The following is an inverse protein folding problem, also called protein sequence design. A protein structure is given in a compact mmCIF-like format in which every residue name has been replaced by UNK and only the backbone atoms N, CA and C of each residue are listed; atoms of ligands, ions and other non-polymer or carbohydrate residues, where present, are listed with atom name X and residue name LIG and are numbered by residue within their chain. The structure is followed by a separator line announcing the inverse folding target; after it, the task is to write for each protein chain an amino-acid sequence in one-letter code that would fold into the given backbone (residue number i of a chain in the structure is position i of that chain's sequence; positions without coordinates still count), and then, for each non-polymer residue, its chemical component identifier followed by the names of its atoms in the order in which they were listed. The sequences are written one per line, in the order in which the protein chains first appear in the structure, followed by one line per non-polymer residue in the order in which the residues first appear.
data_IF_716366533264
#
_entry.id   IF_716366533264
#
_cell.length_a   1.000
_cell.length_b   1.000
_cell.length_c   1.000
_cell.angle_alpha   90.00
_cell.angle_beta   90.00
_cell.angle_gamma   90.00
#
_symmetry.space_group_name_H-M   'P 1'
#
loop_
_entity.id
_entity.type
_entity.pdbx_description
1 polymer ?
#
# COMPACT_ATOMS: atom_id res chain seq x y z
N UNK A 1 15.80 9.84 17.15
CA UNK A 1 16.33 11.45 17.89
C UNK A 1 16.43 12.44 16.74
N UNK A 2 17.91 11.75 16.61
CA UNK A 2 18.70 12.89 15.15
C UNK A 2 17.22 12.86 13.68
N UNK A 3 16.70 12.53 13.26
CA UNK A 3 16.08 12.36 12.23
C UNK A 3 14.77 13.09 12.79
N UNK A 4 13.83 12.86 14.22
CA UNK A 4 12.95 13.62 14.42
C UNK A 4 13.42 15.12 14.71
N UNK A 5 14.70 15.50 15.11
CA UNK A 5 15.20 16.58 15.45
C UNK A 5 15.27 17.47 14.21
N UNK A 6 16.20 17.12 13.29
CA UNK A 6 15.93 17.47 11.72
C UNK A 6 14.54 17.63 10.95
N UNK A 7 14.04 16.58 10.78
CA UNK A 7 12.17 17.12 10.46
C UNK A 7 11.76 18.15 11.70
N UNK A 8 11.43 17.93 12.39
CA UNK A 8 11.16 19.34 13.78
C UNK A 8 12.00 20.40 12.99
N UNK A 9 13.23 20.86 12.93
CA UNK A 9 13.66 21.53 12.20
C UNK A 9 13.05 22.63 10.97
N UNK A 10 13.19 21.43 10.13
CA UNK A 10 13.03 22.12 9.33
C UNK A 10 11.21 22.55 8.81
N UNK A 11 10.42 21.30 9.43
CA UNK A 11 9.47 21.59 9.40
C UNK A 11 8.89 23.17 10.34
N UNK A 12 9.41 23.32 11.20
CA UNK A 12 9.19 24.82 11.83
C UNK A 12 9.83 26.11 11.96
N UNK A 13 11.35 25.63 11.25
CA UNK A 13 12.34 26.77 10.93
C UNK A 13 12.53 27.08 9.50
N UNK A 14 12.14 26.13 8.81
CA UNK A 14 12.51 26.27 7.02
C UNK A 14 11.27 26.82 6.06
N UNK A 15 11.54 28.01 4.96
CA UNK A 15 10.65 28.19 4.06
C UNK A 15 9.89 27.45 3.77
N UNK A 16 8.45 27.50 3.12
CA UNK A 16 7.87 26.12 2.71
C UNK A 16 8.59 25.36 1.42
N UNK A 17 9.63 26.09 0.95
CA UNK A 17 9.90 25.67 -0.55
C UNK A 17 11.43 24.30 -0.12
N UNK A 18 11.46 24.35 1.32
CA UNK A 18 12.28 24.01 1.67
C UNK A 18 11.71 23.14 2.78
N UNK A 19 10.59 22.90 2.87
CA UNK A 19 10.07 22.18 3.92
C UNK A 19 9.53 20.41 3.34
N UNK A 20 10.57 19.86 2.98
CA UNK A 20 10.62 18.58 1.82
C UNK A 20 11.47 17.40 2.86
N UNK A 21 11.65 16.29 2.29
CA UNK A 21 12.52 15.38 2.64
C UNK A 21 14.36 15.38 2.19
N UNK A 22 14.41 16.12 1.60
CA UNK A 22 15.41 16.05 0.65
C UNK A 22 16.58 17.62 1.49
N UNK A 23 15.82 18.38 1.84
CA UNK A 23 16.28 19.26 2.68
C UNK A 23 16.72 19.02 4.29
N UNK A 24 16.07 17.63 4.63
CA UNK A 24 16.48 16.32 5.58
C UNK A 24 17.75 15.97 5.59
N UNK A 25 17.45 15.60 4.05
CA UNK A 25 19.14 14.81 3.93
C UNK A 25 20.08 15.41 3.95
N UNK A 26 20.02 16.21 3.22
CA UNK A 26 20.95 17.46 3.21
C UNK A 26 21.62 18.00 4.77
N UNK A 27 20.91 18.09 5.94
CA UNK A 27 20.71 18.42 7.39
C UNK A 27 21.62 17.32 8.01
N UNK A 28 21.28 16.15 7.30
CA UNK A 28 21.68 14.83 8.08
C UNK A 28 23.30 14.55 7.11
N UNK A 29 23.26 14.72 6.19
CA UNK A 29 24.91 14.82 5.46
C UNK A 29 25.76 15.95 5.94
N UNK A 30 25.37 16.98 6.30
CA UNK A 30 25.98 18.35 7.13
C UNK A 30 26.19 18.09 8.16
N UNK A 31 25.94 16.78 8.92
CA UNK A 31 25.92 16.53 10.24
C UNK A 31 27.08 15.74 10.35
N UNK A 32 27.51 14.83 9.47
CA UNK A 32 28.63 13.93 9.11
C UNK A 32 30.33 14.79 9.89
N UNK A 33 30.69 14.25 10.70
CA UNK A 33 32.18 14.78 11.10
C UNK A 33 33.00 13.71 10.51
N UNK A 34 33.71 14.25 10.15
CA UNK A 34 35.17 13.81 9.24
C UNK A 34 35.82 13.32 10.44
N UNK A 35 36.23 11.66 10.08
CA UNK A 35 37.39 11.05 11.13
C UNK A 35 38.56 11.75 11.59
N UNK A 36 38.88 12.19 12.45
CA UNK A 36 39.83 12.88 12.85
C UNK A 36 39.67 14.78 13.44
N UNK A 37 38.64 14.30 13.03
CA UNK A 37 38.64 16.51 13.89
C UNK A 37 36.94 16.04 15.44
N UNK A 38 37.85 15.68 16.21
CA UNK A 38 36.79 15.39 17.44
C UNK A 38 36.19 16.63 18.04
N UNK A 39 37.26 17.98 17.33
CA UNK A 39 36.66 19.47 17.91
C UNK A 39 35.78 19.96 16.69
N UNK A 40 35.09 19.55 15.42
CA UNK A 40 34.45 20.00 14.19
C UNK A 40 32.89 20.10 14.84
N UNK A 41 32.90 21.36 14.30
CA UNK A 41 31.32 22.00 14.63
C UNK A 41 30.69 21.37 13.19
N UNK A 42 29.77 20.85 13.37
CA UNK A 42 29.03 20.33 12.20
C UNK A 42 28.09 21.67 11.67
N UNK A 43 28.25 22.13 10.11
CA UNK A 43 26.86 22.80 10.07
C UNK A 43 25.50 23.05 10.52
N UNK A 44 24.99 21.48 10.62
CA UNK A 44 23.76 21.42 11.11
C UNK A 44 23.89 21.55 12.67
N UNK A 45 24.82 21.42 13.42
CA UNK A 45 24.94 21.79 14.67
C UNK A 45 25.42 23.49 15.20
N UNK A 46 25.43 24.38 13.96
CA UNK A 46 25.97 25.39 13.56
C UNK A 46 24.32 26.15 14.14
N UNK A 47 23.36 25.18 12.97
CA UNK A 47 21.78 25.98 13.05
C UNK A 47 21.06 25.74 13.84
N UNK A 48 21.07 24.54 15.22
CA UNK A 48 20.83 24.33 15.82
C UNK A 48 21.19 25.25 17.42
N UNK A 49 22.61 25.66 17.22
CA UNK A 49 23.10 26.61 17.89
C UNK A 49 22.49 27.77 18.09
N UNK A 50 22.39 27.96 17.06
CA UNK A 50 21.20 29.34 16.78
C UNK A 50 20.40 29.62 16.69
N UNK A 51 19.27 28.13 16.53
CA UNK A 51 17.97 28.01 16.93
C UNK A 51 17.49 27.80 18.67
N UNK A 52 18.59 27.51 19.45
CA UNK A 52 19.16 27.30 21.04
C UNK A 52 18.90 28.39 21.57
N UNK A 53 20.27 29.51 20.86
CA UNK A 53 20.13 30.84 21.26
C UNK A 53 18.44 31.99 21.16
N UNK A 54 17.57 31.63 20.43
CA UNK A 54 16.38 32.00 19.95
C UNK A 54 15.39 31.35 20.65
N UNK A 55 15.60 30.01 21.00
CA UNK A 55 14.34 29.77 21.63
C UNK A 55 14.55 28.24 21.88
N UNK A 56 15.15 27.62 23.30
CA UNK A 56 16.35 27.00 24.18
C UNK A 56 15.10 26.02 24.36
N UNK A 57 13.82 26.04 24.39
CA UNK A 57 12.78 25.18 24.72
C UNK A 57 12.53 23.99 23.06
N UNK A 58 12.78 25.01 22.39
CA UNK A 58 12.28 24.03 20.95
C UNK A 58 12.68 22.92 21.20
N UNK A 59 11.54 21.91 20.19
CA UNK A 59 11.47 20.41 20.19
C UNK A 59 12.56 20.02 19.60
N UNK A 60 12.89 20.62 18.00
CA UNK A 60 14.28 19.96 17.61
C UNK A 60 15.22 20.23 18.70
N UNK A 61 15.50 21.24 19.09
CA UNK A 61 16.79 21.82 20.33
C UNK A 61 16.58 20.57 21.36
N UNK A 62 15.65 20.07 21.85
CA UNK A 62 15.19 19.03 22.56
C UNK A 62 15.79 17.49 21.88
N UNK A 63 15.15 17.25 20.69
CA UNK A 63 15.55 15.87 20.31
C UNK A 63 17.18 15.63 19.78
N UNK A 64 17.87 17.14 19.51
CA UNK A 64 18.70 16.91 18.95
C UNK A 64 19.91 16.87 19.86
N UNK A 65 19.82 17.51 21.25
CA UNK A 65 20.43 17.25 22.78
C UNK A 65 20.21 16.09 23.22
N UNK A 66 19.78 15.36 22.89
CA UNK A 66 19.20 13.76 23.64
C UNK A 66 19.83 12.92 22.72
N UNK A 67 20.26 13.29 21.24
CA UNK A 67 20.78 12.45 20.29
C UNK A 67 22.93 12.81 20.23
N UNK A 68 23.18 13.96 20.58
CA UNK A 68 24.45 14.62 20.97
C UNK A 68 24.98 13.80 22.70
N UNK A 69 23.76 13.15 23.31
CA UNK A 69 24.43 12.36 24.69
C UNK A 69 25.15 11.65 24.62
N UNK A 70 24.91 10.73 23.26
CA UNK A 70 25.81 9.40 23.00
C UNK A 70 27.28 9.85 23.26
N UNK A 71 28.25 8.66 23.10
CA UNK A 71 29.27 8.79 23.09
C UNK A 71 29.75 8.60 21.65
N UNK A 72 31.12 9.30 20.63
CA UNK A 72 31.29 9.18 19.56
C UNK A 72 31.54 8.78 18.89
N UNK A 73 31.50 7.26 19.33
CA UNK A 73 31.12 5.98 18.34
C UNK A 73 29.83 5.76 18.02
N UNK A 74 28.73 5.62 19.13
CA UNK A 74 27.73 5.32 18.99
C UNK A 74 26.86 6.65 18.35
N UNK A 75 27.46 7.90 18.51
CA UNK A 75 26.73 8.81 17.44
C UNK A 75 26.83 8.60 15.66
N UNK A 76 28.34 8.23 15.80
CA UNK A 76 28.61 8.11 14.27
C UNK A 76 27.77 6.44 13.60
N UNK A 77 27.78 5.71 14.31
CA UNK A 77 27.42 4.58 14.14
C UNK A 77 25.21 4.84 13.81
N UNK A 78 25.04 6.08 14.49
CA UNK A 78 22.99 6.24 14.52
C UNK A 78 23.77 6.86 13.26
N UNK A 79 24.79 7.49 12.91
CA UNK A 79 24.52 8.46 11.08
C UNK A 79 24.38 7.80 10.75
N UNK A 80 25.70 6.41 10.42
CA UNK A 80 26.14 5.70 9.04
C UNK A 80 24.67 4.67 9.03
N UNK A 81 23.89 4.37 10.55
CA UNK A 81 22.96 3.49 9.99
C UNK A 81 21.43 4.14 9.52
N UNK A 82 21.69 5.37 9.87
CA UNK A 82 20.37 6.04 9.35
C UNK A 82 20.43 6.62 7.36
N UNK A 83 21.92 7.15 7.29
CA UNK A 83 22.23 6.75 5.68
C UNK A 83 22.04 5.97 5.30
N UNK A 84 22.55 4.76 5.52
CA UNK A 84 22.08 3.02 4.79
C UNK A 84 20.66 3.18 4.80
N UNK A 85 20.08 3.10 5.93
CA UNK A 85 18.32 3.16 5.51
C UNK A 85 17.65 3.94 4.82
N UNK A 86 17.95 5.58 4.37
CA UNK A 86 17.20 6.47 3.92
C UNK A 86 18.47 6.66 2.66
N UNK A 87 19.33 5.91 2.08
CA UNK A 87 20.05 6.08 0.60
C UNK A 87 19.08 6.43 -0.22
N UNK A 88 17.82 5.79 -0.45
CA UNK A 88 17.05 6.16 -1.25
C UNK A 88 16.64 7.36 -2.15
N UNK A 89 16.75 7.86 -0.99
CA UNK A 89 16.19 9.58 -1.10
C UNK A 89 17.70 10.17 -0.99
N UNK A 90 19.04 9.62 -1.72
CA UNK A 90 19.70 10.72 -2.24
C UNK A 90 19.72 10.31 -3.38
N UNK A 91 18.50 9.73 -4.02
CA UNK A 91 18.83 9.64 -5.61
C UNK A 91 17.68 11.07 -6.45
N UNK A 92 18.37 11.38 -7.14
CA UNK A 92 17.93 12.75 -8.14
C UNK A 92 16.30 12.48 -8.08
N UNK A 93 15.51 11.42 -8.79
CA UNK A 93 14.47 11.40 -9.05
C UNK A 93 13.29 10.81 -7.94
N UNK A 94 14.28 10.16 -6.47
CA UNK A 94 13.26 10.24 -5.58
C UNK A 94 13.08 12.13 -4.69
N UNK A 95 14.04 12.39 -5.21
CA UNK A 95 14.75 13.99 -4.39
C UNK A 95 13.17 15.03 -5.09
N UNK A 96 13.38 14.91 -6.71
CA UNK A 96 12.63 15.43 -7.59
C UNK A 96 10.95 15.39 -6.70
N UNK A 97 10.84 14.10 -7.13
CA UNK A 97 9.20 13.53 -6.39
C UNK A 97 9.14 13.64 -4.97
N UNK A 98 9.89 13.97 -4.23
CA UNK A 98 9.59 14.45 -2.79
C UNK A 98 9.60 15.89 -1.92
N UNK A 99 10.17 16.55 -3.28
CA UNK A 99 10.30 17.96 -3.23
C UNK A 99 9.01 18.81 -2.71
N UNK A 100 7.84 18.58 -3.95
CA UNK A 100 6.66 19.26 -4.65
C UNK A 100 6.02 18.57 -3.96
N UNK A 101 4.56 19.49 -3.59
CA UNK A 101 3.31 18.69 -3.60
C UNK A 101 2.51 19.31 -5.08
N UNK A 102 2.50 17.85 -5.75
CA UNK A 102 1.47 17.90 -7.09
C UNK A 102 0.25 16.80 -6.38
N UNK A 103 0.09 16.35 -5.93
CA UNK A 103 -0.62 15.59 -5.83
C UNK A 103 -2.32 15.97 -4.93
N UNK A 104 -1.77 17.33 -4.42
CA UNK A 104 -2.74 17.73 -3.44
C UNK A 104 -3.66 17.17 -2.63
N UNK A 105 -2.77 15.68 -1.76
CA UNK A 105 -3.69 15.00 -1.47
C UNK A 105 -5.04 15.51 -0.62
N UNK A 106 -5.03 16.74 0.28
CA UNK A 106 -6.08 17.34 0.70
C UNK A 106 -7.39 17.45 0.02
N UNK A 107 -7.31 17.49 -1.59
CA UNK A 107 -8.52 17.39 -2.43
C UNK A 107 -9.48 16.13 -2.35
N UNK A 108 -8.58 14.87 -2.08
CA UNK A 108 -9.07 13.27 -2.12
C UNK A 108 -10.12 13.68 -1.01
N UNK A 109 -11.26 13.13 -1.48
CA UNK A 109 -12.61 12.77 -0.34
C UNK A 109 -13.21 14.17 -0.32
N UNK A 110 -12.98 14.85 -0.80
CA UNK A 110 -13.29 16.68 -0.95
C UNK A 110 -14.03 16.81 -2.32
N UNK A 111 -12.96 16.21 -3.53
CA UNK A 111 -13.28 16.82 -4.91
C UNK A 111 -13.44 15.26 -5.40
N UNK A 112 -14.48 14.82 -6.50
CA UNK A 112 -14.21 13.59 -7.09
C UNK A 112 -12.89 13.99 -8.44
N UNK A 113 -12.23 12.92 -7.47
CA UNK A 113 -10.56 12.49 -7.50
C UNK A 113 -10.74 10.98 -8.56
N UNK A 114 -9.67 10.92 -9.34
CA UNK A 114 -9.05 9.53 -9.66
C UNK A 114 -7.42 9.42 -9.59
N UNK A 115 -6.94 8.63 -8.41
CA UNK A 115 -5.28 9.13 -8.22
C UNK A 115 -5.28 7.40 -8.68
N UNK A 116 -4.13 7.01 -9.70
CA UNK A 116 -3.87 6.01 -10.01
C UNK A 116 -2.17 5.67 -9.92
N UNK A 117 -2.05 5.15 -9.18
CA UNK A 117 -0.43 4.47 -8.67
C UNK A 117 0.30 3.20 -9.51
N UNK A 118 1.08 3.68 -10.04
CA UNK A 118 1.61 1.95 -10.71
C UNK A 118 2.92 1.90 -10.16
N UNK A 119 3.05 1.14 -9.38
CA UNK A 119 4.19 0.33 -8.94
C UNK A 119 5.36 -0.45 -9.78
N UNK A 120 6.72 -0.20 -10.32
CA UNK A 120 7.32 -1.27 -11.16
C UNK A 120 7.45 -2.91 -10.17
N UNK A 121 7.95 -3.73 -11.09
CA UNK A 121 7.93 -5.28 -10.10
C UNK A 121 8.73 -5.28 -9.48
N UNK A 122 9.79 -4.56 -9.30
CA UNK A 122 11.11 -4.36 -8.34
C UNK A 122 10.31 -3.55 -7.33
N UNK A 123 10.48 -4.14 -6.10
CA UNK A 123 10.39 -3.92 -4.94
C UNK A 123 10.98 -2.41 -4.06
N UNK A 124 12.25 -2.25 -4.61
CA UNK A 124 12.95 -0.75 -4.29
C UNK A 124 12.22 0.18 -3.99
N UNK A 125 11.42 0.29 -4.81
CA UNK A 125 10.63 1.78 -5.07
C UNK A 125 9.30 1.77 -4.27
N UNK A 126 8.71 0.59 -3.68
CA UNK A 126 7.42 0.33 -2.92
C UNK A 126 7.20 1.07 -1.84
N UNK A 127 8.10 1.42 -1.07
CA UNK A 127 7.92 2.18 0.29
C UNK A 127 7.57 3.78 0.01
N UNK A 128 7.74 4.33 -1.37
CA UNK A 128 7.36 5.41 -1.27
C UNK A 128 5.52 5.45 -1.51
N UNK A 129 4.98 4.09 -2.21
CA UNK A 129 3.72 4.11 -2.42
C UNK A 129 3.10 3.63 -1.03
N UNK A 130 3.60 2.79 -0.31
CA UNK A 130 3.57 2.99 1.32
C UNK A 130 3.31 4.03 1.68
N UNK A 131 4.23 5.07 1.48
CA UNK A 131 3.94 6.02 2.74
C UNK A 131 3.31 7.23 2.12
N UNK A 132 2.88 6.88 0.61
CA UNK A 132 1.59 7.64 -0.05
C UNK A 132 0.26 7.28 0.37
N UNK A 133 -0.17 6.19 0.40
CA UNK A 133 -1.04 5.37 1.11
C UNK A 133 -1.34 5.56 2.73
N UNK A 134 0.00 5.19 3.76
CA UNK A 134 -0.37 5.34 4.73
C UNK A 134 -1.02 7.27 5.28
N UNK A 135 -0.06 7.95 4.51
CA UNK A 135 -0.02 9.62 4.65
C UNK A 135 -1.95 10.26 3.86
N UNK A 136 -2.05 9.32 3.03
CA UNK A 136 -3.12 9.56 2.56
C UNK A 136 -4.98 9.13 3.65
N UNK A 137 -4.21 7.56 3.82
CA UNK A 137 -5.42 7.23 5.06
C UNK A 137 -5.56 8.27 6.58
N UNK A 138 -4.48 8.38 6.78
CA UNK A 138 -4.33 9.13 7.93
C UNK A 138 -4.83 10.65 7.55
N UNK A 139 -3.96 11.41 6.78
CA UNK A 139 -4.88 12.43 6.22
C UNK A 139 -6.91 12.72 5.91
N UNK A 140 -7.16 11.04 5.42
CA UNK A 140 -8.77 11.45 5.38
C UNK A 140 -9.38 11.38 6.60
N UNK A 141 -9.22 10.60 7.45
CA UNK A 141 -9.29 10.29 8.62
C UNK A 141 -9.44 11.62 9.65
N UNK A 142 -8.36 12.48 9.66
CA UNK A 142 -8.59 13.10 10.06
C UNK A 142 -8.98 14.44 9.46
N UNK A 143 -9.41 15.13 8.46
CA UNK A 143 -10.17 15.44 7.65
C UNK A 143 -11.82 15.31 8.08
N UNK A 144 -12.40 13.57 7.91
CA UNK A 144 -13.62 13.05 8.62
C UNK A 144 -13.99 13.44 9.59
N UNK A 145 -12.71 13.58 11.00
CA UNK A 145 -13.10 13.43 11.93
C UNK A 145 -13.18 14.91 12.28
N UNK A 146 -12.56 15.93 11.37
CA UNK A 146 -12.85 17.31 11.93
C UNK A 146 -14.62 18.07 11.41
N UNK A 147 -14.93 16.91 10.48
CA UNK A 147 -15.93 17.48 10.14
C UNK A 147 -17.34 17.36 11.17
N UNK A 148 -18.69 18.14 11.41
CA UNK A 148 -19.68 18.13 12.07
C UNK A 148 -20.45 16.62 11.59
N UNK A 149 -19.73 16.34 10.66
CA UNK A 149 -20.70 15.21 10.49
C UNK A 149 -20.06 13.89 10.20
N UNK A 150 -18.59 13.55 10.56
CA UNK A 150 -18.10 12.67 10.95
C UNK A 150 -17.37 11.87 9.40
N UNK A 151 -17.82 12.35 8.64
CA UNK A 151 -17.88 11.49 7.15
C UNK A 151 -17.04 12.64 6.23
N UNK A 152 -16.38 11.82 5.18
CA UNK A 152 -15.94 12.99 4.06
C UNK A 152 -17.46 13.05 2.99
N UNK A 153 -16.95 14.11 2.36
CA UNK A 153 -18.73 14.66 1.65
C UNK A 153 -18.57 13.49 -0.01
N UNK A 154 -17.38 13.35 -0.26
CA UNK A 154 -16.96 12.55 -1.32
C UNK A 154 -16.59 11.13 -1.08
N UNK A 155 -17.09 10.23 -1.34
CA UNK A 155 -17.08 8.66 -1.29
C UNK A 155 -15.43 8.00 -1.55
N UNK A 156 -14.96 7.49 -1.05
CA UNK A 156 -13.59 7.08 -1.44
C UNK A 156 -13.01 5.41 -1.40
N UNK A 157 -12.98 4.84 -2.52
CA UNK A 157 -12.74 3.93 -2.49
C UNK A 157 -11.14 2.97 -2.86
N UNK A 158 -10.70 3.04 -2.13
CA UNK A 158 -8.95 2.24 -2.45
C UNK A 158 -9.60 0.63 -3.19
N UNK A 159 -8.47 0.75 -4.37
CA UNK A 159 -8.48 -0.61 -4.72
C UNK A 159 -6.65 -1.03 -4.73
N UNK A 160 -6.64 -1.87 -3.82
CA UNK A 160 -4.89 -2.33 -3.49
C UNK A 160 -4.95 -3.36 -4.34
N UNK A 161 -4.27 -3.40 -5.59
CA UNK A 161 -3.89 -4.65 -6.31
C UNK A 161 -1.93 -4.63 -5.97
N UNK A 162 -2.48 -6.04 -5.95
CA UNK A 162 -1.11 -6.51 -5.25
C UNK A 162 -0.76 -5.98 -3.82
N UNK A 163 -2.33 -6.37 -2.94
CA UNK A 163 -1.43 -5.39 -1.50
C UNK A 163 -0.56 -6.37 -0.79
N UNK A 164 -0.14 -6.94 -0.98
CA UNK A 164 1.56 -7.78 0.46
C UNK A 164 2.60 -7.02 -0.34
N UNK A 165 2.62 -6.15 -1.64
CA UNK A 165 3.53 -5.47 -1.84
C UNK A 165 3.98 -4.14 -1.21
N UNK A 166 2.91 -3.69 -0.77
CA UNK A 166 2.26 -2.93 0.23
C UNK A 166 2.56 -2.80 1.38
N UNK A 167 3.69 -2.16 2.16
CA UNK A 167 3.78 -1.87 3.72
C UNK A 167 2.86 -0.91 4.36
N UNK A 168 1.73 -1.79 5.24
CA UNK A 168 0.52 -1.08 5.61
C UNK A 168 0.80 -0.65 7.20
N UNK A 169 0.69 -0.16 7.56
CA UNK A 169 0.86 0.65 9.07
C UNK A 169 0.35 -0.08 9.81
N UNK A 170 0.84 -0.12 10.96
CA UNK A 170 0.89 -1.02 12.36
C UNK A 170 -1.04 -0.57 12.89
N UNK A 171 -1.25 0.45 12.44
CA UNK A 171 -2.75 1.23 13.20
C UNK A 171 -3.49 0.60 11.77
N UNK A 172 -3.28 0.12 10.93
CA UNK A 172 -4.39 -0.27 9.68
C UNK A 172 -5.61 -0.88 9.82
N UNK A 173 -5.81 -2.22 10.74
CA UNK A 173 -7.27 -2.68 11.35
C UNK A 173 -7.77 -1.75 11.93
N UNK A 174 -7.19 -1.01 12.81
CA UNK A 174 -8.25 0.10 13.19
C UNK A 174 -8.59 1.18 12.04
N UNK A 175 -8.05 1.14 11.36
CA UNK A 175 -8.28 1.76 9.97
C UNK A 175 -9.59 1.26 9.51
N UNK A 176 -9.47 0.12 9.19
CA UNK A 176 -10.50 -0.75 8.57
C UNK A 176 -11.71 -0.98 9.39
N UNK A 177 -11.39 -1.17 10.98
CA UNK A 177 -12.63 -0.99 11.48
C UNK A 177 -13.92 -0.21 11.56
N UNK A 178 -13.07 0.99 11.29
CA UNK A 178 -13.81 2.72 11.66
C UNK A 178 -13.74 3.39 10.28
N UNK A 179 -13.35 3.24 8.91
CA UNK A 179 -13.34 4.04 7.76
C UNK A 179 -15.20 3.57 7.18
N UNK A 180 -15.36 2.80 7.47
CA UNK A 180 -16.48 2.82 6.50
C UNK A 180 -17.74 3.96 6.97
N UNK A 181 -17.59 4.63 8.99
CA UNK A 181 -18.25 5.59 9.07
C UNK A 181 -17.94 7.28 8.72
N UNK A 182 -16.51 6.76 7.88
CA UNK A 182 -16.33 8.20 7.45
C UNK A 182 -16.27 8.14 5.70
N UNK A 183 -16.90 7.21 5.52
CA UNK A 183 -17.37 7.33 4.14
C UNK A 183 -16.00 6.46 2.91
N UNK A 184 -15.57 6.05 3.67
CA UNK A 184 -14.01 5.55 3.28
C UNK A 184 -14.51 3.59 2.73
N UNK A 185 -14.26 3.26 1.89
CA UNK A 185 -14.03 1.59 1.62
C UNK A 185 -12.69 1.47 0.64
N UNK A 186 -12.67 0.14 0.96
CA UNK A 186 -11.21 -0.79 1.00
C UNK A 186 -11.63 -2.14 0.05
N UNK A 187 -10.78 -2.37 -1.51
CA UNK A 187 -10.83 -3.71 -1.53
C UNK A 187 -9.18 -4.06 -1.31
N UNK A 188 -9.22 -5.22 -1.11
CA UNK A 188 -7.41 -5.87 -1.28
C UNK A 188 -7.68 -7.49 -1.73
N UNK A 189 -6.80 -7.19 -2.87
CA UNK A 189 -6.89 -7.92 -3.26
C UNK A 189 -5.76 -8.46 -3.43
N UNK A 190 -5.36 -10.23 -3.35
CA UNK A 190 -4.47 -10.91 -2.97
C UNK A 190 -4.23 -12.38 -3.73
N UNK A 191 -3.29 -12.79 -4.33
CA UNK A 191 -2.82 -13.80 -4.89
C UNK A 191 -3.52 -14.95 -4.17
N UNK A 192 -3.22 -15.16 -2.58
CA UNK A 192 -3.53 -16.25 -1.61
C UNK A 192 -3.89 -16.07 -0.33
N UNK A 193 -4.39 -17.19 -0.25
CA UNK A 193 -4.69 -16.39 2.08
C UNK A 193 -2.95 -16.42 2.14
N UNK A 194 -2.49 -17.21 1.85
CA UNK A 194 -1.45 -17.01 2.86
C UNK A 194 -0.19 -15.67 2.78
N UNK A 195 -0.68 -15.07 1.84
CA UNK A 195 -0.48 -13.29 1.55
C UNK A 195 -1.13 -12.52 2.53
N UNK A 196 -2.47 -12.34 2.97
CA UNK A 196 -2.95 -11.68 4.46
C UNK A 196 -2.37 -12.16 5.62
N UNK A 197 -2.30 -13.76 5.72
CA UNK A 197 -1.25 -14.36 7.05
C UNK A 197 -0.26 -13.20 7.37
N UNK A 198 0.82 -13.78 6.71
CA UNK A 198 1.69 -12.58 6.24
C UNK A 198 1.77 -10.97 6.86
N UNK A 199 0.74 -9.96 5.91
CA UNK A 199 0.81 -8.69 6.43
C UNK A 199 0.55 -8.87 7.43
N UNK A 200 -0.28 -9.54 8.17
CA UNK A 200 -1.05 -9.45 9.32
C UNK A 200 -1.23 -10.56 10.24
N UNK A 201 -0.10 -11.13 10.82
CA UNK A 201 0.60 -12.87 11.40
C UNK A 201 -0.67 -13.28 12.45
N UNK A 202 -0.49 -12.17 13.54
CA UNK A 202 -1.65 -11.90 14.43
C UNK A 202 -3.12 -11.82 14.42
N UNK A 203 -3.55 -11.02 13.20
CA UNK A 203 -4.75 -10.40 13.12
C UNK A 203 -5.29 -10.36 11.82
N UNK A 204 -4.93 -11.82 11.06
CA UNK A 204 -5.44 -11.69 9.54
C UNK A 204 -6.68 -12.35 9.28
N UNK A 205 -7.42 -13.12 10.90
CA UNK A 205 -8.71 -13.37 10.83
C UNK A 205 -9.55 -12.37 10.82
N UNK A 206 -9.37 -11.50 11.99
CA UNK A 206 -9.94 -9.96 12.05
C UNK A 206 -10.03 -8.80 10.72
N UNK A 207 -8.67 -9.37 9.87
CA UNK A 207 -9.19 -8.25 8.96
C UNK A 207 -9.69 -9.13 8.01
N UNK A 208 -9.54 -10.46 7.30
CA UNK A 208 -10.93 -11.10 7.01
C UNK A 208 -12.00 -10.87 6.92
N UNK A 209 -12.21 -10.79 8.47
CA UNK A 209 -13.29 -11.16 9.17
C UNK A 209 -14.44 -9.55 8.82
N UNK A 210 -13.29 -8.75 9.03
CA UNK A 210 -13.88 -7.38 8.90
C UNK A 210 -14.35 -6.91 7.21
N UNK A 211 -14.37 -7.90 6.41
CA UNK A 211 -14.70 -7.60 5.00
C UNK A 211 -16.46 -8.03 4.68
N UNK A 212 -17.23 -7.32 4.50
CA UNK A 212 -18.29 -7.76 4.16
C UNK A 212 -18.52 -8.53 3.21
N UNK A 213 -17.97 -8.42 2.27
CA UNK A 213 -17.19 -9.44 0.46
C UNK A 213 -15.78 -10.14 0.94
N UNK A 214 -16.32 -11.38 -0.15
CA UNK A 214 -15.54 -11.85 -0.32
C UNK A 214 -15.38 -12.82 -1.66
N UNK A 215 -14.33 -12.12 -2.77
CA UNK A 215 -14.60 -12.53 -4.11
C UNK A 215 -13.36 -13.62 -4.49
N UNK A 216 -14.07 -14.70 -4.48
CA UNK A 216 -12.95 -15.92 -4.96
C UNK A 216 -12.67 -16.08 -6.30
N UNK A 217 -11.93 -15.38 -7.14
CA UNK A 217 -11.37 -16.00 -8.64
C UNK A 217 -10.68 -17.51 -8.93
N UNK A 218 -10.24 -17.60 -8.05
CA UNK A 218 -9.59 -18.84 -8.36
C UNK A 218 -8.17 -18.95 -7.75
N UNK A 219 -7.42 -20.12 -7.89
CA UNK A 219 -6.38 -19.94 -7.39
C UNK A 219 -5.89 -21.51 -7.20
N UNK A 220 -4.61 -21.98 -7.35
CA UNK A 220 -4.00 -23.14 -6.72
C UNK A 220 -3.61 -23.46 -5.63
N UNK A 221 -3.53 -22.56 -4.65
CA UNK A 221 -2.88 -22.76 -3.07
C UNK A 221 -4.10 -23.69 -2.28
N UNK A 222 -3.82 -24.91 -2.00
CA UNK A 222 -4.85 -25.35 -1.28
C UNK A 222 -5.43 -24.89 0.20
N UNK A 223 -4.38 -24.10 1.00
CA UNK A 223 -5.23 -23.29 2.21
C UNK A 223 -6.01 -22.51 1.79
N UNK A 224 -6.00 -21.78 0.77
CA UNK A 224 -7.02 -20.78 0.08
C UNK A 224 -8.29 -21.80 -0.07
N UNK A 225 -8.09 -23.11 -0.73
CA UNK A 225 -9.59 -23.69 -1.31
C UNK A 225 -9.91 -24.11 0.51
N UNK A 226 -9.38 -24.32 1.40
CA UNK A 226 -9.49 -25.35 2.43
C UNK A 226 -10.57 -23.80 3.51
N UNK A 227 -9.61 -22.31 3.37
CA UNK A 227 -10.49 -21.07 3.79
C UNK A 227 -11.27 -21.11 3.45
N UNK A 228 -11.74 -21.03 1.97
CA UNK A 228 -13.20 -20.43 1.27
C UNK A 228 -14.03 -22.08 1.68
N UNK A 229 -13.64 -22.98 1.38
CA UNK A 229 -14.26 -23.81 1.70
C UNK A 229 -15.28 -23.44 2.90
N UNK A 230 -13.91 -23.65 4.15
CA UNK A 230 -14.90 -23.30 5.30
C UNK A 230 -15.62 -22.07 5.56
N UNK A 231 -15.19 -20.87 5.24
CA UNK A 231 -15.69 -19.55 4.93
C UNK A 231 -17.52 -19.93 4.31
N UNK A 232 -17.94 -20.62 3.73
CA UNK A 232 -19.19 -20.82 2.48
C UNK A 232 -20.24 -21.47 3.39
N UNK A 233 -19.19 -22.56 4.66
CA UNK A 233 -19.96 -23.13 5.83
C UNK A 233 -20.50 -24.27 5.48
N UNK A 234 -21.62 -24.84 6.15
CA UNK A 234 -22.29 -26.22 5.85
C UNK A 234 -23.56 -26.17 5.47
N UNK A 235 -24.26 -27.27 4.67
CA UNK A 235 -25.53 -27.65 4.85
C UNK A 235 -25.97 -29.30 5.29
N UNK A 236 -27.27 -29.02 5.32
CA UNK A 236 -27.83 -30.33 6.08
C UNK A 236 -28.12 -31.77 4.96
N UNK A 237 -27.82 -32.41 4.86
CA UNK A 237 -28.07 -33.14 3.78
C UNK A 237 -28.81 -34.78 4.23
N UNK A 238 -29.86 -35.67 3.74
CA UNK A 238 -30.27 -36.53 3.95
C UNK A 238 -29.41 -37.39 3.03
N UNK A 239 -28.91 -38.47 4.45
CA UNK A 239 -28.58 -39.54 4.27
C UNK A 239 -29.55 -40.68 4.67
N UNK A 240 -30.00 -41.43 3.14
CA UNK A 240 -30.81 -42.72 3.05
C UNK A 240 -30.19 -43.89 2.91
N UNK A 241 -29.82 -44.54 3.51
CA UNK A 241 -28.81 -45.85 3.29
C UNK A 241 -29.95 -47.19 3.62
N UNK A 242 -29.86 -48.23 2.57
CA UNK A 242 -31.28 -48.88 1.77
C UNK A 242 -30.27 -50.12 2.06
N UNK A 243 -29.96 -50.81 3.51
CA UNK A 243 -29.29 -52.46 3.69
C UNK A 243 -30.66 -53.24 2.85
N UNK A 244 -30.14 -54.35 2.54
CA UNK A 244 -31.32 -55.35 1.99
C UNK A 244 -30.74 -56.79 2.54
N UNK A 245 -30.83 -57.20 4.02
CA UNK A 245 -30.47 -59.00 3.86
C UNK A 245 -31.34 -59.97 3.61
N UNK A 246 -30.70 -60.88 2.65
CA UNK A 246 -31.14 -62.02 2.15
C UNK A 246 -30.69 -63.26 2.82
N UNK A 247 -31.36 -63.87 3.38
CA UNK A 247 -31.28 -65.11 3.94
C UNK A 247 -32.36 -65.97 3.41
N UNK A 248 -31.92 -67.29 3.33
CA UNK A 248 -32.74 -68.37 2.80
C UNK A 248 -34.01 -68.42 2.93
N UNK A 249 -34.19 -68.30 4.31
CA UNK A 249 -35.85 -68.15 5.01
C UNK A 249 -36.48 -66.88 5.58
N UNK A 250 -35.60 -65.71 5.27
CA UNK A 250 -36.51 -64.68 5.37
C UNK A 250 -35.60 -63.40 4.83
N UNK A 251 -36.12 -62.15 4.00
CA UNK A 251 -35.94 -61.05 3.79
C UNK A 251 -36.16 -59.76 4.49
N UNK A 252 -35.42 -59.29 5.24
CA UNK A 252 -35.30 -57.82 5.67
C UNK A 252 -34.99 -57.05 5.19
N UNK A 253 -35.74 -56.01 4.85
CA UNK A 253 -35.22 -54.36 4.12
C UNK A 253 -35.16 -53.23 5.26
N UNK A 254 -34.16 -52.90 6.10
CA UNK A 254 -33.85 -51.55 6.65
C UNK A 254 -33.49 -50.27 5.57
N UNK A 255 -34.21 -49.36 6.37
CA UNK A 255 -33.88 -47.81 5.34
C UNK A 255 -33.79 -47.23 6.94
N UNK A 256 -32.77 -46.45 6.31
CA UNK A 256 -31.94 -45.72 7.75
C UNK A 256 -31.60 -44.16 7.24
N UNK A 257 -32.81 -43.48 7.76
CA UNK A 257 -32.54 -41.84 7.56
C UNK A 257 -31.71 -41.06 8.61
N UNK A 258 -30.74 -40.66 8.01
CA UNK A 258 -29.67 -39.97 9.16
C UNK A 258 -29.68 -38.36 8.29
N UNK A 259 -29.33 -37.53 9.09
CA UNK A 259 -29.16 -36.01 8.91
C UNK A 259 -27.46 -36.00 9.03
N UNK A 260 -27.17 -35.83 7.91
CA UNK A 260 -25.57 -35.27 8.64
C UNK A 260 -25.41 -34.04 8.23
N UNK A 261 -24.29 -33.16 8.02
CA UNK A 261 -23.86 -31.52 7.56
C UNK A 261 -23.22 -32.52 6.85
N UNK A 262 -22.65 -31.53 5.66
CA UNK A 262 -21.54 -31.30 4.72
C UNK A 262 -21.19 -30.07 4.52
N UNK A 263 -20.24 -30.20 3.74
CA UNK A 263 -19.68 -28.75 3.36
C UNK A 263 -20.19 -28.02 2.40
N UNK A 264 -20.86 -26.93 2.12
CA UNK A 264 -21.52 -26.47 0.98
C UNK A 264 -20.73 -26.61 0.06
N UNK A 265 -19.66 -26.01 0.04
CA UNK A 265 -18.64 -27.15 -1.26
C UNK A 265 -17.75 -27.62 -0.68
N UNK A 266 -16.97 -28.83 -0.78
CA UNK A 266 -15.62 -29.25 -0.40
C UNK A 266 -14.46 -28.66 -1.16
N UNK A 267 -13.41 -28.90 -0.17
CA UNK A 267 -12.13 -28.42 -1.02
C UNK A 267 -11.87 -28.57 -2.07
N UNK A 268 -12.46 -29.90 -2.80
CA UNK A 268 -12.03 -30.66 -4.06
C UNK A 268 -12.95 -29.76 -5.31
N UNK A 269 -14.20 -29.46 -4.66
CA UNK A 269 -15.03 -28.81 -5.60
C UNK A 269 -14.37 -27.21 -5.72
N UNK A 270 -14.10 -26.75 -4.27
CA UNK A 270 -13.61 -25.04 -4.73
C UNK A 270 -12.52 -25.14 -5.97
N UNK A 271 -11.94 -26.16 -5.41
CA UNK A 271 -10.38 -26.04 -6.44
C UNK A 271 -11.12 -26.68 -7.93
N UNK A 272 -12.28 -27.47 -8.44
CA UNK A 272 -13.02 -27.58 -9.41
C UNK A 272 -13.67 -26.88 -10.07
N UNK A 273 -14.16 -25.83 -8.95
CA UNK A 273 -15.20 -24.63 -8.82
C UNK A 273 -15.57 -24.41 -10.97
N UNK A 274 -14.71 -24.05 -11.91
CA UNK A 274 -14.70 -23.54 -13.05
C UNK A 274 -15.54 -24.70 -14.00
N UNK A 275 -15.65 -26.00 -13.22
CA UNK A 275 -16.57 -27.15 -13.61
C UNK A 275 -17.86 -27.21 -13.80
N UNK A 276 -18.50 -26.45 -12.35
CA UNK A 276 -19.63 -26.56 -11.87
C UNK A 276 -20.51 -25.51 -12.84
N UNK A 277 -19.67 -24.82 -13.90
CA UNK A 277 -20.23 -23.61 -14.82
C UNK A 277 -19.61 -23.93 -16.23
N UNK A 278 -20.33 -24.46 -17.38
CA UNK A 278 -20.00 -24.25 -18.49
C UNK A 278 -19.87 -23.38 -19.40
N UNK A 279 -19.55 -22.33 -18.98
CA UNK A 279 -18.52 -21.39 -19.27
C UNK A 279 -17.49 -21.02 -19.56
N UNK A 280 -17.51 -20.56 -20.66
CA UNK A 280 -15.88 -20.58 -20.97
C UNK A 280 -14.23 -19.81 -20.78
N UNK A 281 -15.45 -18.52 -19.68
CA UNK A 281 -14.71 -18.31 -18.89
C UNK A 281 -13.98 -17.92 -17.52
N UNK A 282 -14.19 -19.37 -17.05
CA UNK A 282 -14.24 -19.71 -15.77
C UNK A 282 -15.52 -18.78 -14.92
N UNK A 283 -15.44 -19.36 -13.25
CA UNK A 283 -16.76 -18.96 -12.31
C UNK A 283 -15.95 -18.48 -10.70
N UNK A 284 -16.68 -17.42 -10.59
CA UNK A 284 -16.29 -16.90 -9.38
C UNK A 284 -17.21 -17.18 -8.30
N UNK A 285 -16.46 -17.54 -7.03
CA UNK A 285 -17.49 -17.37 -5.84
C UNK A 285 -17.49 -16.11 -4.86
N UNK A 286 -18.88 -15.94 -4.28
CA UNK A 286 -19.10 -14.54 -3.90
C UNK A 286 -19.46 -15.16 -2.51
N UNK A 287 -18.99 -14.75 -1.27
CA UNK A 287 -19.52 -14.80 -0.11
C UNK A 287 -19.72 -13.50 0.32
N UNK A 288 -20.65 -13.18 0.81
CA UNK A 288 -21.56 -12.06 1.47
C UNK A 288 -21.56 -12.45 3.21
N UNK A 289 -21.44 -11.28 3.98
CA UNK A 289 -21.80 -11.58 5.36
C UNK A 289 -22.89 -12.14 5.62
N UNK A 290 -24.16 -11.44 5.33
CA UNK A 290 -25.56 -11.89 5.76
C UNK A 290 -25.89 -13.29 4.60
N UNK A 291 -25.16 -13.18 3.57
CA UNK A 291 -26.11 -14.17 2.30
C UNK A 291 -25.91 -15.52 2.27
N UNK A 292 -26.35 -16.29 1.38
CA UNK A 292 -25.94 -17.63 1.11
C UNK A 292 -24.57 -17.20 -0.07
N UNK A 293 -23.71 -17.91 -0.25
CA UNK A 293 -22.49 -17.87 -1.28
C UNK A 293 -23.47 -18.05 -2.54
N UNK A 294 -22.47 -17.13 -3.69
CA UNK A 294 -23.69 -17.19 -4.81
C UNK A 294 -22.16 -17.44 -5.59
N UNK A 295 -22.21 -18.62 -6.98
CA UNK A 295 -21.37 -18.83 -7.60
C UNK A 295 -22.25 -18.33 -9.15
N UNK A 296 -20.96 -17.59 -9.96
CA UNK A 296 -21.37 -17.07 -11.23
C UNK A 296 -20.14 -17.06 -12.45
N UNK A 297 -20.95 -16.49 -13.46
CA UNK A 297 -19.37 -16.71 -14.44
C UNK A 297 -18.42 -15.39 -14.12
N UNK A 298 -17.12 -15.48 -14.19
CA UNK A 298 -16.56 -14.47 -14.31
C UNK A 298 -17.04 -13.28 -15.62
N UNK A 299 -16.88 -11.81 -15.20
CA UNK A 299 -17.11 -11.29 -16.37
C UNK A 299 -16.12 -11.19 -17.47
N UNK A 300 -16.74 -11.25 -18.68
CA UNK A 300 -16.08 -11.58 -20.20
C UNK A 300 -15.62 -9.83 -20.46
N UNK A 301 -14.52 -9.37 -20.18
CA UNK A 301 -13.49 -8.36 -20.63
C UNK A 301 -13.97 -7.87 -22.18
N UNK A 302 -14.29 -8.53 -23.10
CA UNK A 302 -14.35 -8.72 -24.28
C UNK A 302 -15.70 -8.01 -24.85
N UNK A 303 -16.64 -8.41 -23.74
CA UNK A 303 -17.72 -7.43 -23.73
C UNK A 303 -18.02 -6.14 -23.44
N UNK A 304 -17.04 -5.62 -22.34
CA UNK A 304 -16.77 -4.23 -21.97
C UNK A 304 -16.92 -3.21 -23.01
N UNK A 305 -17.86 -2.49 -22.93
CA UNK A 305 -18.22 -1.55 -24.07
C UNK A 305 -17.03 -0.36 -24.21
N UNK A 306 -15.97 0.15 -23.12
CA UNK A 306 -14.73 0.64 -23.36
C UNK A 306 -13.21 -0.13 -23.45
N UNK A 307 -13.40 -1.81 -23.96
CA UNK A 307 -12.20 -2.65 -23.84
C UNK A 307 -11.13 -1.78 -25.09
N UNK A 308 -11.55 -1.46 -25.96
CA UNK A 308 -10.40 -0.94 -26.91
C UNK A 308 -9.73 0.77 -26.61
N UNK A 309 -10.17 0.77 -24.96
CA UNK A 309 -9.25 1.97 -24.46
C UNK A 309 -8.31 1.00 -23.15
N UNK A 310 -8.43 -0.23 -23.06
CA UNK A 310 -7.50 -0.95 -22.47
C UNK A 310 -6.10 -1.39 -22.99
N UNK A 311 -5.36 -1.63 -22.62
CA UNK A 311 -4.60 -2.43 -23.27
C UNK A 311 -4.37 -3.96 -23.36
N UNK A 312 -5.48 -4.46 -22.88
CA UNK A 312 -5.93 -5.98 -23.25
C UNK A 312 -6.76 -5.10 -24.71
N UNK A 313 -7.63 -4.12 -25.12
CA UNK A 313 -8.00 -4.34 -26.57
C UNK A 313 -7.02 -3.15 -27.13
N UNK A 314 -6.08 -3.41 -27.02
CA UNK A 314 -4.87 -2.67 -27.83
C UNK A 314 -4.81 -1.32 -27.86
N UNK A 315 -5.41 -0.27 -27.02
CA UNK A 315 -4.66 1.00 -26.77
C UNK A 315 -3.45 0.94 -26.20
N UNK A 316 -2.76 1.81 -27.20
CA UNK A 316 -1.49 2.50 -26.61
C UNK A 316 -1.46 2.36 -24.97
N UNK A 317 -0.06 2.43 -24.71
CA UNK A 317 0.41 2.00 -22.89
C UNK A 317 -0.10 4.19 -22.69
N UNK A 318 -0.49 4.08 -21.66
CA UNK A 318 -0.47 5.40 -21.23
C UNK A 318 0.76 6.08 -20.78
N UNK A 319 1.09 7.13 -21.27
CA UNK A 319 2.34 8.42 -21.08
C UNK A 319 1.74 9.18 -20.34
N UNK A 320 2.19 9.77 -19.09
CA UNK A 320 1.90 10.99 -18.39
C UNK A 320 3.44 11.89 -19.28
N UNK A 321 2.59 12.53 -19.97
CA UNK A 321 3.22 13.86 -20.05
C UNK A 321 3.16 15.31 -18.92
N UNK A 322 4.32 15.76 -18.44
CA UNK A 322 3.82 16.68 -17.35
C UNK A 322 4.04 17.98 -18.22
N UNK A 323 2.82 18.14 -18.22
CA UNK A 323 2.74 19.43 -18.97
C UNK A 323 2.82 21.17 -18.40
N UNK A 324 3.25 20.75 -17.03
CA UNK A 324 3.96 21.79 -16.77
C UNK A 324 4.60 21.95 -15.23
N UNK A 325 5.59 22.13 -14.80
CA UNK A 325 6.01 22.97 -13.83
C UNK A 325 7.17 21.69 -13.46
N UNK A 326 7.59 21.88 -13.79
CA UNK A 326 9.04 22.22 -12.54
C UNK A 326 9.59 24.08 -12.39
N UNK A 327 9.54 24.34 -10.91
CA UNK A 327 9.99 25.58 -10.84
C UNK A 327 11.68 25.93 -11.37
N UNK A 328 11.79 27.04 -12.21
CA UNK A 328 12.86 27.23 -12.87
C UNK A 328 13.54 27.47 -11.69
N UNK A 329 14.35 26.09 -11.24
CA UNK A 329 15.38 25.21 -10.74
C UNK A 329 16.61 26.65 -10.87
N UNK A 330 17.19 27.66 -10.03
CA UNK A 330 18.07 28.52 -10.51
C UNK A 330 19.54 27.75 -10.84
N UNK A 331 19.58 28.04 -12.26
CA UNK A 331 20.59 27.57 -13.26
C UNK A 331 21.73 27.92 -12.37
N UNK A 332 22.54 27.32 -11.87
CA UNK A 332 23.93 27.96 -11.63
C UNK A 332 24.43 27.85 -13.12
N UNK A 333 24.50 28.85 -13.48
CA UNK A 333 25.24 29.33 -14.98
C UNK A 333 26.75 29.06 -14.93
N UNK A 334 26.97 27.73 -15.37
CA UNK A 334 28.42 26.75 -15.58
C UNK A 334 28.35 27.47 -16.87
N UNK A 335 29.26 28.28 -16.97
CA UNK A 335 29.88 28.82 -18.28
C UNK A 335 30.33 27.89 -19.34
N UNK A 336 29.73 27.76 -20.31
CA UNK A 336 29.25 27.21 -21.56
C UNK A 336 30.76 27.39 -22.14
N UNK A 337 31.73 26.33 -22.44
CA UNK A 337 32.22 26.50 -24.00
C UNK A 337 32.12 24.83 -23.95
N UNK A 338 31.42 24.99 -25.51
CA UNK A 338 31.47 24.03 -26.34
C UNK A 338 30.36 22.90 -25.94
N UNK A 339 29.54 22.44 -26.23
CA UNK A 339 28.67 21.40 -27.06
C UNK A 339 27.97 21.96 -27.77
N UNK A 340 27.74 20.91 -29.34
CA UNK A 340 26.71 21.25 -30.19
C UNK A 340 25.34 21.63 -29.79
N UNK A 341 24.51 22.56 -30.61
CA UNK A 341 23.48 22.53 -30.10
C UNK A 341 22.62 21.40 -31.53
N UNK A 342 22.36 20.64 -31.01
CA UNK A 342 20.82 19.92 -32.06
C UNK A 342 19.94 19.01 -30.79
N UNK A 343 18.85 19.32 -30.53
CA UNK A 343 17.68 18.35 -30.07
C UNK A 343 17.74 18.09 -28.28
N UNK A 344 17.34 19.21 -27.63
CA UNK A 344 16.54 18.31 -26.64
C UNK A 344 14.84 18.92 -26.81
N UNK A 345 14.09 18.10 -27.44
CA UNK A 345 12.71 18.46 -26.68
C UNK A 345 12.54 17.40 -25.97
N UNK A 346 12.48 17.81 -24.67
CA UNK A 346 12.32 17.24 -23.26
C UNK A 346 10.73 16.79 -23.03
N UNK A 347 10.34 15.27 -23.46
CA UNK A 347 9.71 14.85 -23.16
C UNK A 347 9.91 14.21 -21.60
N UNK A 348 9.98 14.80 -20.19
CA UNK A 348 10.02 13.38 -19.00
C UNK A 348 8.34 12.92 -18.68
N UNK A 349 8.87 11.59 -18.97
CA UNK A 349 7.84 10.60 -18.67
C UNK A 349 8.60 9.71 -16.97
N UNK A 350 7.49 9.89 -16.04
CA UNK A 350 8.04 9.45 -15.21
C UNK A 350 7.57 7.42 -15.40
N UNK A 351 8.71 7.32 -15.89
CA UNK A 351 8.63 5.63 -15.92
C UNK A 351 9.72 4.78 -14.95
N UNK A 352 9.20 4.70 -13.72
CA UNK A 352 9.87 3.82 -12.52
C UNK A 352 10.65 2.89 -13.28
N UNK A 353 10.18 2.57 -14.21
CA UNK A 353 10.82 0.59 -15.35
C UNK A 353 11.92 0.77 -15.34
N UNK A 354 12.38 2.50 -15.59
CA UNK A 354 13.99 2.37 -16.40
C UNK A 354 15.08 3.46 -15.32
N UNK A 355 14.90 3.10 -14.00
CA UNK A 355 15.78 3.67 -13.07
C UNK A 355 16.71 2.42 -13.18
N UNK A 356 18.20 2.43 -14.08
CA UNK A 356 19.02 1.66 -14.43
C UNK A 356 19.86 1.77 -13.12
N UNK A 357 19.77 0.89 -12.14
CA UNK A 357 21.22 1.36 -11.17
C UNK A 357 22.51 0.81 -11.43
N UNK A 358 23.15 2.00 -11.60
CA UNK A 358 24.68 2.19 -11.85
C UNK A 358 25.94 1.76 -10.36
#
# INVERSE_FOLDING_TARGET
MMLSALMYYVWYECPETEMNFGTVMELILAETVEEGDEAGVSATQVLIEELRARSPRHIAVRYFDAYRKGAGETIMSIQESLLSRLEKFLLEDVVNLTTGDELELEKIGEEKTALFIRMPDDNSFHFLASALITQLFQLMMAQADARSTGSLPVPVHFVLEEARNITLPDSFQNWVATMRSRNITLSIILQNISQIKRMFPDDWESVSGMCDEILYLGGNEQSTHEWISKAMGQETIDNRSYGTTHSWTSGSNSTNEQNSGRALMDVTEVRLKNKLLKGKIGSVIMILADERPIIDEKYDLNRHPRIKLSADGGAPQYSYVSSELLPETNTIQINETDVDEDEVDGVFTFDLQNVELN
#
